data_IF_642239775682
#
_entry.id   IF_642239775682
#
_cell.length_a   1.000
_cell.length_b   1.000
_cell.length_c   1.000
_cell.angle_alpha   90.00
_cell.angle_beta   90.00
_cell.angle_gamma   90.00
#
_symmetry.space_group_name_H-M   'P 1'
#
loop_
_entity.id
_entity.type
_entity.pdbx_description
1 polymer ?
#
# COMPACT_ATOMS: atom_id res chain seq x y z
N UNK A 1 39.78 -5.87 23.18
CA UNK A 1 39.07 -6.37 21.96
C UNK A 1 38.23 -5.13 21.21
N UNK A 2 38.53 -4.73 20.07
CA UNK A 2 38.42 -3.22 19.94
C UNK A 2 36.73 -3.44 19.16
N UNK A 3 36.25 -2.81 20.13
CA UNK A 3 34.55 -2.65 20.30
C UNK A 3 34.41 -1.51 18.82
N UNK A 4 34.28 -2.23 17.86
CA UNK A 4 33.76 -2.22 16.40
C UNK A 4 32.38 -1.13 17.11
N UNK A 5 32.79 0.28 17.01
CA UNK A 5 31.10 0.85 16.92
C UNK A 5 30.28 0.68 15.70
N UNK A 6 29.60 -0.47 15.26
CA UNK A 6 28.86 -0.11 14.14
C UNK A 6 28.35 1.00 14.16
N UNK A 7 28.44 2.21 13.34
CA UNK A 7 27.82 3.05 13.67
C UNK A 7 26.16 2.75 12.82
N UNK A 8 25.41 2.42 13.08
CA UNK A 8 24.40 1.70 12.68
C UNK A 8 23.36 3.55 12.04
N UNK A 9 23.11 3.29 10.51
CA UNK A 9 22.67 4.88 9.90
C UNK A 9 21.45 5.51 10.77
N UNK A 10 22.13 6.62 11.37
CA UNK A 10 20.92 7.40 11.85
C UNK A 10 19.77 7.17 11.52
N UNK A 11 18.37 7.13 11.64
CA UNK A 11 17.37 6.49 10.34
C UNK A 11 16.95 7.84 10.28
N UNK A 12 17.33 8.12 9.15
CA UNK A 12 17.46 9.29 8.34
C UNK A 12 15.58 9.57 8.21
N UNK A 13 14.51 8.34 8.96
CA UNK A 13 13.14 8.75 8.88
C UNK A 13 12.97 8.74 10.55
N UNK A 14 11.80 9.93 10.29
CA UNK A 14 11.14 9.52 11.75
C UNK A 14 10.28 8.50 12.30
N UNK A 15 11.23 7.56 13.11
CA UNK A 15 10.79 6.12 13.43
C UNK A 15 11.28 6.43 15.34
N UNK A 16 10.27 5.68 16.00
CA UNK A 16 10.11 5.81 16.91
C UNK A 16 11.16 4.64 17.61
N UNK A 17 12.11 5.08 18.51
CA UNK A 17 13.02 4.18 18.72
C UNK A 17 12.20 2.78 19.32
N UNK A 18 10.99 2.53 19.77
CA UNK A 18 10.12 1.68 20.54
C UNK A 18 9.97 0.22 19.06
N UNK A 19 9.64 1.17 17.80
CA UNK A 19 9.17 0.14 16.58
C UNK A 19 10.35 0.26 15.79
N UNK A 20 11.54 1.07 15.86
CA UNK A 20 13.03 0.33 15.35
C UNK A 20 13.24 -1.08 15.06
N UNK A 21 13.07 -1.97 15.94
CA UNK A 21 13.80 -3.19 15.82
C UNK A 21 12.36 -3.84 15.04
N UNK A 22 11.59 -3.71 15.14
CA UNK A 22 10.50 -4.39 14.44
C UNK A 22 10.26 -3.46 12.64
N UNK A 23 10.34 -2.49 12.79
CA UNK A 23 10.88 -1.65 11.54
C UNK A 23 12.12 -2.68 10.47
N UNK A 24 13.12 -2.71 11.40
CA UNK A 24 14.44 -3.05 10.77
C UNK A 24 14.18 -4.97 10.13
N UNK A 25 13.51 -5.56 11.41
CA UNK A 25 13.11 -6.90 10.69
C UNK A 25 11.84 -7.18 9.73
N UNK A 26 11.02 -5.97 9.74
CA UNK A 26 10.18 -6.02 9.27
C UNK A 26 10.81 -5.87 7.58
N UNK A 27 11.45 -4.93 7.54
CA UNK A 27 11.92 -4.20 6.33
C UNK A 27 13.25 -5.30 5.32
N UNK A 28 13.47 -6.25 6.74
CA UNK A 28 14.26 -7.87 5.73
C UNK A 28 13.46 -8.53 5.29
N UNK A 29 12.29 -8.55 6.08
CA UNK A 29 11.34 -9.29 5.64
C UNK A 29 10.51 -9.33 4.06
N UNK A 30 10.42 -7.79 4.03
CA UNK A 30 10.04 -6.97 2.94
C UNK A 30 11.03 -7.30 1.75
N UNK A 31 12.29 -6.97 1.83
CA UNK A 31 13.03 -7.05 0.84
C UNK A 31 13.32 -8.53 0.36
N UNK A 32 13.05 -9.78 1.09
CA UNK A 32 12.73 -11.25 1.13
C UNK A 32 11.53 -11.00 0.24
N UNK A 33 10.36 -9.67 0.02
CA UNK A 33 9.11 -10.39 -0.93
C UNK A 33 8.16 -11.22 0.15
N UNK A 34 8.64 -11.21 1.48
CA UNK A 34 8.00 -12.47 2.03
C UNK A 34 6.55 -11.36 2.77
N UNK A 35 5.68 -11.04 2.29
CA UNK A 35 4.81 -9.51 2.53
C UNK A 35 3.73 -9.57 3.89
N UNK A 36 3.80 -11.18 3.73
CA UNK A 36 2.49 -11.91 4.75
C UNK A 36 3.85 -11.62 6.26
N UNK A 37 4.50 -11.97 6.36
CA UNK A 37 5.24 -11.42 7.69
C UNK A 37 5.98 -10.49 7.80
N UNK A 38 5.80 -9.40 6.72
CA UNK A 38 6.29 -8.23 7.07
C UNK A 38 5.07 -7.60 7.46
N UNK A 39 4.07 -7.58 7.26
CA UNK A 39 2.36 -7.02 7.87
C UNK A 39 2.09 -7.32 9.06
N UNK A 40 2.56 -8.85 9.36
CA UNK A 40 2.40 -9.46 10.80
C UNK A 40 3.22 -8.63 11.85
N UNK A 41 4.49 -8.14 11.64
CA UNK A 41 5.35 -7.71 12.56
C UNK A 41 5.41 -5.99 12.51
N UNK A 42 4.13 -5.53 11.53
CA UNK A 42 3.91 -4.15 11.66
C UNK A 42 2.59 -3.89 12.18
N UNK A 43 1.79 -4.76 12.43
CA UNK A 43 0.11 -4.69 12.50
C UNK A 43 -0.37 -3.78 14.05
N UNK A 44 1.05 -4.02 14.74
CA UNK A 44 0.60 -2.52 15.58
C UNK A 44 1.38 -1.25 16.12
N UNK A 45 2.39 -0.92 15.06
CA UNK A 45 3.04 0.11 14.84
C UNK A 45 2.02 1.24 14.66
N UNK A 46 2.64 2.78 14.73
CA UNK A 46 2.18 3.93 14.79
C UNK A 46 2.54 4.83 14.18
N UNK A 47 3.85 4.52 13.87
CA UNK A 47 4.56 5.27 12.98
C UNK A 47 4.22 5.11 11.45
N UNK A 48 4.08 6.87 11.13
CA UNK A 48 3.32 6.58 9.86
C UNK A 48 4.17 6.08 8.79
N UNK A 49 5.64 5.99 8.86
CA UNK A 49 6.85 4.57 7.98
C UNK A 49 6.38 3.86 8.10
N UNK A 50 6.35 3.08 9.47
CA UNK A 50 5.93 1.57 9.84
C UNK A 50 4.34 1.24 9.61
N UNK A 51 3.57 2.06 9.70
CA UNK A 51 2.09 2.10 8.98
C UNK A 51 2.56 1.73 7.14
N UNK A 52 2.58 2.32 6.91
CA UNK A 52 3.14 2.95 5.12
C UNK A 52 3.64 1.61 4.67
N UNK A 53 4.85 0.95 5.46
CA UNK A 53 5.14 0.23 5.19
C UNK A 53 4.04 -1.62 5.36
N UNK A 54 3.45 -1.90 6.70
CA UNK A 54 2.44 -2.49 6.79
C UNK A 54 1.35 -2.51 5.89
N UNK A 55 0.28 -1.61 5.45
CA UNK A 55 -0.70 -1.50 4.29
C UNK A 55 -0.05 -1.53 3.27
N UNK A 56 1.53 -1.23 2.59
CA UNK A 56 1.79 -1.36 1.60
C UNK A 56 1.87 -2.82 1.05
N UNK A 57 2.57 -3.40 2.17
CA UNK A 57 2.84 -5.06 2.52
C UNK A 57 1.26 -5.94 2.20
N UNK A 58 0.79 -5.55 2.94
CA UNK A 58 -0.82 -6.06 2.74
C UNK A 58 -1.06 -6.18 1.07
N UNK A 59 -1.10 -4.83 0.30
CA UNK A 59 -1.25 -4.36 -0.84
C UNK A 59 -0.73 -5.78 -1.39
N UNK A 60 0.53 -5.52 -1.74
CA UNK A 60 1.37 -6.66 -2.49
C UNK A 60 1.34 -8.27 -2.15
N UNK A 61 0.43 -8.34 -1.01
CA UNK A 61 0.53 -10.15 -1.08
C UNK A 61 -0.49 -10.06 -1.68
N UNK A 62 -1.51 -9.37 -2.02
CA UNK A 62 -2.66 -9.23 -2.73
C UNK A 62 -2.86 -8.93 -4.15
N UNK A 63 -1.68 -8.50 -4.66
CA UNK A 63 -1.22 -8.26 -6.09
C UNK A 63 -0.29 -9.07 -6.42
N UNK A 64 0.53 -9.40 -5.69
CA UNK A 64 1.13 -10.59 -5.50
C UNK A 64 0.66 -12.22 -6.12
N UNK A 65 0.79 -12.16 -8.33
CA UNK A 65 0.48 -13.15 -8.53
C UNK A 65 0.92 -14.72 -7.96
N UNK A 66 2.24 -14.27 -6.87
CA UNK A 66 3.09 -15.73 -6.91
C UNK A 66 2.41 -16.87 -5.86
N UNK A 67 0.83 -16.69 -5.15
CA UNK A 67 1.03 -18.06 -4.50
C UNK A 67 -0.48 -18.86 -5.38
N UNK A 68 -0.84 -18.73 -6.50
CA UNK A 68 -1.12 -20.11 -7.38
C UNK A 68 -0.99 -21.21 -7.40
N UNK A 69 0.37 -21.71 -7.09
CA UNK A 69 1.29 -23.10 -7.10
C UNK A 69 1.16 -23.45 -6.01
N UNK A 70 0.19 -23.41 -4.97
CA UNK A 70 0.31 -24.31 -3.88
C UNK A 70 -1.48 -24.83 -3.46
N UNK A 71 -2.07 -24.93 -4.19
CA UNK A 71 -3.30 -25.49 -3.92
C UNK A 71 -3.49 -26.90 -3.99
N UNK A 72 -3.43 -27.68 -2.94
CA UNK A 72 -3.73 -29.25 -2.73
C UNK A 72 -4.79 -29.54 -4.03
N UNK A 73 -4.62 -30.30 -4.67
CA UNK A 73 -5.68 -30.75 -6.21
C UNK A 73 -7.13 -31.30 -5.46
N UNK A 74 -6.65 -31.86 -3.51
CA UNK A 74 -7.72 -32.70 -3.44
C UNK A 74 -8.91 -31.42 -2.72
N UNK A 75 -9.07 -29.94 -2.23
CA UNK A 75 -9.62 -29.72 -2.07
C UNK A 75 -10.39 -29.06 -3.13
N UNK A 76 -10.12 -29.24 -4.72
CA UNK A 76 -11.15 -28.62 -5.19
C UNK A 76 -11.98 -29.74 -6.02
N UNK A 77 -12.63 -29.93 -5.51
CA UNK A 77 -13.39 -31.64 -5.35
C UNK A 77 -14.85 -30.17 -5.71
N UNK A 78 -15.19 -30.45 -7.10
CA UNK A 78 -16.36 -30.13 -7.57
C UNK A 78 -16.62 -28.85 -7.68
N UNK A 79 -16.74 -27.61 -8.91
CA UNK A 79 -17.34 -26.55 -9.44
C UNK A 79 -15.72 -25.51 -9.63
N UNK A 80 -14.87 -25.64 -10.08
CA UNK A 80 -14.62 -24.55 -10.84
C UNK A 80 -13.72 -24.54 -12.06
N UNK A 81 -14.43 -23.95 -12.53
CA UNK A 81 -14.35 -23.99 -14.52
C UNK A 81 -13.54 -22.34 -14.33
N UNK A 82 -13.06 -21.88 -13.39
CA UNK A 82 -12.47 -20.24 -13.20
C UNK A 82 -12.15 -20.39 -12.21
N UNK A 83 -10.26 -20.69 -12.19
CA UNK A 83 -9.64 -20.54 -11.05
C UNK A 83 -9.16 -18.61 -11.06
N UNK A 84 -9.08 -17.95 -12.19
CA UNK A 84 -9.06 -16.82 -12.12
C UNK A 84 -10.20 -16.23 -11.70
N UNK A 85 -11.23 -15.88 -11.76
CA UNK A 85 -12.26 -15.31 -10.90
C UNK A 85 -12.64 -15.52 -9.70
N UNK A 86 -12.52 -16.69 -9.26
CA UNK A 86 -12.03 -17.15 -7.64
C UNK A 86 -11.23 -15.82 -7.38
N UNK A 87 -10.20 -16.18 -7.64
CA UNK A 87 -8.93 -15.55 -7.12
C UNK A 87 -9.60 -13.89 -7.28
N UNK A 88 -9.57 -13.67 -8.10
CA UNK A 88 -10.03 -12.19 -8.09
C UNK A 88 -11.28 -11.37 -7.49
N UNK A 89 -12.42 -12.17 -7.16
CA UNK A 89 -13.25 -12.17 -6.01
C UNK A 89 -12.20 -12.12 -4.93
N UNK A 90 -12.01 -12.94 -4.33
CA UNK A 90 -11.04 -13.05 -3.03
C UNK A 90 -10.04 -11.59 -2.97
N UNK A 91 -9.44 -11.51 -4.15
CA UNK A 91 -8.70 -10.35 -3.66
C UNK A 91 -9.64 -8.88 -3.47
N UNK A 92 -10.56 -8.43 -4.34
CA UNK A 92 -11.48 -7.64 -4.65
C UNK A 92 -12.26 -7.65 -2.77
N UNK A 93 -12.31 -8.64 -2.12
CA UNK A 93 -13.11 -8.68 -0.39
C UNK A 93 -12.16 -8.34 0.33
N UNK A 94 -10.13 -8.50 -0.13
CA UNK A 94 -9.39 -7.96 0.85
C UNK A 94 -9.24 -6.77 0.25
N UNK A 95 -9.05 -5.60 -0.80
CA UNK A 95 -9.22 -4.82 -1.17
C UNK A 95 -9.91 -4.16 -0.14
N UNK A 96 -11.49 -4.33 -0.18
CA UNK A 96 -12.17 -3.90 0.44
C UNK A 96 -12.06 -4.02 2.15
N UNK A 97 -11.50 -5.00 2.63
CA UNK A 97 -11.19 -4.94 4.01
C UNK A 97 -10.20 -3.75 4.28
N UNK A 98 -8.91 -3.53 3.33
CA UNK A 98 -7.70 -2.51 3.28
C UNK A 98 -8.88 -1.01 3.30
N UNK A 99 -9.61 -1.15 2.33
CA UNK A 99 -10.44 0.41 2.24
C UNK A 99 -11.24 0.59 3.67
N UNK A 100 -11.55 -0.24 4.09
CA UNK A 100 -12.36 0.27 5.16
C UNK A 100 -11.78 0.50 6.28
N UNK A 101 -10.37 -0.21 6.46
CA UNK A 101 -9.78 0.01 7.87
C UNK A 101 -9.21 1.05 7.85
N UNK A 102 -8.82 1.91 6.18
CA UNK A 102 -8.45 3.05 6.01
C UNK A 102 -9.37 4.53 5.91
N UNK A 103 -10.58 3.91 5.94
CA UNK A 103 -11.30 5.04 6.10
C UNK A 103 -11.91 5.82 6.77
N UNK A 104 -11.87 5.37 8.07
CA UNK A 104 -11.93 6.63 9.08
C UNK A 104 -10.69 7.84 9.18
N UNK A 105 -9.89 6.93 9.31
CA UNK A 105 -8.59 8.17 9.17
C UNK A 105 -8.64 8.85 7.84
N UNK A 106 -9.15 8.10 6.37
CA UNK A 106 -9.09 9.56 5.67
C UNK A 106 -9.92 10.32 5.92
N UNK A 107 -11.14 10.34 6.37
CA UNK A 107 -12.51 11.00 6.67
C UNK A 107 -11.99 12.28 7.68
N UNK A 108 -10.90 11.67 8.66
CA UNK A 108 -10.30 12.28 9.77
C UNK A 108 -9.15 13.41 9.08
N UNK A 109 -8.84 13.49 8.38
CA UNK A 109 -7.91 13.90 7.07
C UNK A 109 -6.38 13.30 7.64
N UNK A 110 -6.01 12.61 8.35
CA UNK A 110 -4.95 11.96 9.14
C UNK A 110 -4.03 11.24 8.23
N UNK A 111 -4.61 10.75 7.33
CA UNK A 111 -3.39 10.33 6.29
C UNK A 111 -2.51 11.11 5.82
N UNK A 112 -1.26 10.66 5.67
CA UNK A 112 -0.11 11.14 4.92
C UNK A 112 0.11 11.21 3.09
N UNK A 113 0.85 11.79 2.94
CA UNK A 113 0.85 11.45 1.14
C UNK A 113 1.33 10.45 0.74
N UNK A 114 1.66 9.74 1.14
CA UNK A 114 2.36 8.33 1.11
C UNK A 114 0.92 6.91 1.44
N UNK A 115 0.09 7.22 2.34
CA UNK A 115 -0.87 6.89 2.56
C UNK A 115 -2.47 7.43 1.77
N UNK A 116 -2.14 8.41 1.13
CA UNK A 116 -3.12 8.86 0.47
C UNK A 116 -2.77 8.19 -1.00
N UNK A 117 -1.51 7.77 -1.54
CA UNK A 117 -1.16 7.32 -2.71
C UNK A 117 -1.63 5.79 -2.46
N UNK A 118 -1.37 5.14 -1.58
CA UNK A 118 -1.77 4.13 -1.67
C UNK A 118 -3.70 3.67 -1.31
N UNK A 119 -4.19 4.71 -0.58
CA UNK A 119 -5.48 4.69 -0.62
C UNK A 119 -6.34 4.55 -2.54
N UNK A 120 -5.84 5.59 -2.54
CA UNK A 120 -5.89 6.44 -4.49
C UNK A 120 -5.91 5.04 -4.79
N UNK A 121 -4.71 4.30 -5.00
CA UNK A 121 -4.47 3.05 -5.99
C UNK A 121 -5.58 1.97 -5.41
N UNK A 122 -5.80 1.86 -4.07
CA UNK A 122 -6.98 0.91 -3.74
C UNK A 122 -7.59 1.05 -4.47
N UNK A 123 -8.70 2.29 -4.32
CA UNK A 123 -9.56 2.71 -4.73
C UNK A 123 -9.89 2.90 -6.74
N UNK A 124 -8.61 2.60 -6.96
CA UNK A 124 -8.86 2.70 -8.26
C UNK A 124 -8.65 1.43 -9.18
N UNK A 125 -8.20 -0.03 -8.03
CA UNK A 125 -8.29 -1.21 -8.52
C UNK A 125 -9.57 -1.94 -8.01
N UNK A 126 -10.22 -0.52 -7.32
CA UNK A 126 -11.81 -1.46 -7.18
C UNK A 126 -12.55 -0.25 -8.18
N UNK A 127 -12.38 0.27 -9.43
CA UNK A 127 -13.19 0.63 -9.78
C UNK A 127 -13.80 2.28 -9.55
N UNK A 128 -13.18 2.43 -8.29
CA UNK A 128 -13.73 3.89 -7.83
C UNK A 128 -13.36 4.75 -8.27
N UNK A 129 -13.13 5.10 -9.88
CA UNK A 129 -12.26 6.44 -10.03
C UNK A 129 -12.26 7.71 -9.71
N UNK A 130 -13.51 8.04 -9.67
CA UNK A 130 -13.66 9.30 -9.16
C UNK A 130 -13.08 9.62 -7.49
N UNK A 131 -13.24 9.09 -6.71
CA UNK A 131 -12.88 8.75 -5.31
C UNK A 131 -11.03 8.68 -5.41
N UNK A 132 -10.62 7.69 -6.32
CA UNK A 132 -9.13 7.50 -6.27
C UNK A 132 -8.70 9.08 -6.81
N UNK A 133 -9.10 9.43 -7.91
CA UNK A 133 -8.50 11.06 -9.04
C UNK A 133 -8.57 11.74 -7.40
N UNK A 134 -9.57 11.95 -6.60
CA UNK A 134 -9.25 13.01 -5.43
C UNK A 134 -8.35 12.47 -4.29
N UNK A 135 -8.58 11.32 -4.17
CA UNK A 135 -7.07 10.96 -2.87
C UNK A 135 -6.07 11.40 -3.51
N UNK A 136 -5.56 10.53 -4.75
CA UNK A 136 -4.18 11.12 -5.52
C UNK A 136 -3.77 12.10 -5.80
N UNK A 137 -5.08 13.04 -6.34
CA UNK A 137 -4.53 14.66 -6.14
C UNK A 137 -4.21 15.32 -4.36
N UNK A 138 -5.20 14.84 -3.25
CA UNK A 138 -4.47 15.52 -2.17
C UNK A 138 -3.05 14.55 -2.04
N UNK A 139 -3.04 13.21 -2.55
CA UNK A 139 -1.13 12.84 -2.32
C UNK A 139 -0.68 13.32 -2.81
N UNK A 140 -0.70 14.05 -3.89
CA UNK A 140 0.15 15.00 -5.01
C UNK A 140 0.99 16.56 -4.08
N UNK A 141 -0.61 16.92 -3.78
CA UNK A 141 -0.28 18.25 -3.27
C UNK A 141 0.66 18.57 -1.61
N UNK A 142 0.42 16.56 -0.84
CA UNK A 142 1.19 17.05 -0.03
C UNK A 142 2.56 16.44 -0.31
N UNK A 143 2.57 15.26 -1.09
CA UNK A 143 4.27 14.91 -1.65
C UNK A 143 4.56 15.16 -3.26
N UNK A 144 4.49 16.54 -3.37
CA UNK A 144 4.89 16.71 -4.95
C UNK A 144 5.78 16.04 -5.36
N UNK A 145 6.98 15.39 -4.95
CA UNK A 145 7.93 14.56 -5.21
C UNK A 145 7.94 13.26 -5.09
N UNK A 146 6.65 12.92 -5.01
CA UNK A 146 6.34 11.63 -5.09
C UNK A 146 5.42 10.72 -6.45
N UNK A 147 6.73 10.64 -7.46
CA UNK A 147 6.41 10.49 -8.64
C UNK A 147 5.24 9.18 -9.26
N UNK A 148 5.41 8.35 -8.35
CA UNK A 148 4.45 7.20 -8.64
C UNK A 148 2.54 8.26 -8.44
N UNK A 149 2.88 9.00 -7.59
CA UNK A 149 1.15 9.61 -7.13
C UNK A 149 1.11 10.35 -8.77
N UNK A 150 2.03 11.46 -9.22
CA UNK A 150 1.67 11.46 -10.98
C UNK A 150 1.71 10.78 -11.78
N UNK A 151 2.51 9.79 -11.78
CA UNK A 151 1.83 8.37 -12.78
C UNK A 151 0.50 7.84 -12.62
N UNK A 152 0.64 7.88 -11.26
CA UNK A 152 -1.44 6.61 -11.13
C UNK A 152 -2.66 8.01 -11.39
N UNK A 153 -2.19 9.35 -11.62
CA UNK A 153 -2.80 10.26 -11.89
C UNK A 153 -3.24 10.67 -13.48
N UNK A 154 -1.96 10.42 -14.15
CA UNK A 154 -1.91 10.08 -15.58
C UNK A 154 -2.92 8.92 -15.94
N UNK A 155 -2.53 7.69 -15.37
CA UNK A 155 -4.16 6.64 -16.05
C UNK A 155 -5.09 6.98 -15.28
N UNK A 156 -5.81 7.62 -14.55
CA UNK A 156 -6.68 8.46 -14.18
C UNK A 156 -7.37 9.14 -15.19
N UNK A 157 -6.27 10.09 -15.72
CA UNK A 157 -7.36 10.97 -16.42
C UNK A 157 -7.52 10.20 -17.81
N UNK A 158 -8.61 10.20 -18.20
CA UNK A 158 -9.10 9.74 -19.85
C UNK A 158 -9.31 10.95 -20.66
N UNK A 159 -9.61 11.81 -20.04
CA UNK A 159 -10.28 13.29 -20.85
C UNK A 159 -9.34 14.51 -20.52
N UNK A 160 -8.80 15.25 -21.41
CA UNK A 160 -8.31 16.83 -21.39
C UNK A 160 -9.13 17.77 -20.44
N UNK A 161 -10.60 17.60 -20.61
CA UNK A 161 -11.08 18.41 -19.63
C UNK A 161 -10.65 18.15 -18.44
N UNK A 162 -10.72 17.00 -17.72
CA UNK A 162 -10.13 16.71 -16.52
C UNK A 162 -8.96 17.19 -16.41
N UNK A 163 -8.07 17.49 -16.92
CA UNK A 163 -6.64 18.02 -16.70
C UNK A 163 -6.95 19.39 -16.44
N UNK A 164 -7.71 20.09 -17.69
CA UNK A 164 -7.92 21.67 -17.15
C UNK A 164 -8.82 22.00 -16.58
N UNK A 165 -9.44 21.25 -15.74
CA UNK A 165 -10.10 21.50 -14.42
C UNK A 165 -9.19 21.36 -13.41
N UNK A 166 -7.98 20.74 -13.22
CA UNK A 166 -7.30 20.23 -11.69
C UNK A 166 -6.50 21.54 -11.41
N UNK A 167 -6.65 21.61 -10.39
CA UNK A 167 -5.86 22.42 -9.83
C UNK A 167 -4.64 21.66 -8.90
N UNK A 168 -3.32 21.99 -10.29
CA UNK A 168 -2.29 21.49 -9.62
C UNK A 168 -1.62 22.17 -8.72
N UNK A 169 -0.75 21.54 -7.82
CA UNK A 169 0.50 22.98 -6.62
C UNK A 169 1.15 23.33 -7.98
N UNK A 170 1.47 24.70 -7.73
CA UNK A 170 2.57 26.19 -7.60
C UNK A 170 3.55 25.24 -7.31
N UNK A 171 4.37 24.58 -8.05
CA UNK A 171 6.04 24.18 -7.34
C UNK A 171 6.98 24.67 -8.14
#
# INVERSE_FOLDING_TARGET
ALEVQVDLPSPSLPIDASEYDLYTMASTYFDLREFKRCAYFTRNCKTPCVQFLHYYSKYLEINGKHKLNYIPRSAAGIYIHNKEEYSNLCAIKKYNVLLTSMKDDYEAKKLDGYMLFLYGTLLAKMGHKSHALEAILQSVHKEPLLWCSWLQLMTLLVDKSMLLNLKLPEH
#
